data_IF_383249863566
#
_entry.id   IF_383249863566
#
_cell.length_a   1.000
_cell.length_b   1.000
_cell.length_c   1.000
_cell.angle_alpha   90.00
_cell.angle_beta   90.00
_cell.angle_gamma   90.00
#
_symmetry.space_group_name_H-M   'P 1'
#
loop_
_entity.id
_entity.type
_entity.pdbx_description
1 polymer ?
#
# COMPACT_ATOMS: atom_id res chain seq x y z
N UNK A 1 -6.19 13.14 -6.52
CA UNK A 1 -6.92 13.19 -7.81
C UNK A 1 -6.88 15.22 -8.04
N UNK A 2 -7.04 16.20 -6.82
CA UNK A 2 -7.36 16.87 -6.48
C UNK A 2 -5.70 18.03 -7.64
N UNK A 3 -4.79 17.51 -7.59
CA UNK A 3 -3.93 18.42 -8.40
C UNK A 3 -4.00 17.87 -9.99
N UNK A 4 -4.79 17.03 -10.69
CA UNK A 4 -4.21 16.21 -11.70
C UNK A 4 -4.17 16.79 -12.66
N UNK A 5 -5.07 18.82 -12.91
CA UNK A 5 -5.71 19.09 -13.57
C UNK A 5 -4.29 20.30 -13.98
N UNK A 6 -4.01 20.24 -12.53
CA UNK A 6 -2.11 20.97 -12.84
C UNK A 6 -1.10 20.20 -13.21
N UNK A 7 -0.89 19.09 -12.60
CA UNK A 7 -0.41 17.63 -13.48
C UNK A 7 -0.15 17.61 -14.93
N UNK A 8 -1.41 17.98 -15.40
CA UNK A 8 -1.75 17.77 -17.15
C UNK A 8 -0.82 19.03 -17.53
N UNK A 9 -1.16 20.16 -17.02
CA UNK A 9 -0.83 21.47 -17.40
C UNK A 9 0.89 21.08 -17.64
N UNK A 10 1.26 20.69 -16.04
CA UNK A 10 3.04 20.79 -15.83
C UNK A 10 3.40 19.55 -17.19
N UNK A 11 2.73 18.79 -17.77
CA UNK A 11 2.81 17.67 -18.43
C UNK A 11 3.05 18.38 -19.70
N UNK A 12 2.08 18.79 -20.24
CA UNK A 12 2.09 20.11 -21.89
C UNK A 12 3.20 20.59 -21.79
N UNK A 13 3.86 21.35 -20.22
CA UNK A 13 4.47 22.07 -20.69
C UNK A 13 5.90 21.16 -20.64
N UNK A 14 5.93 20.83 -20.00
CA UNK A 14 7.15 19.14 -20.27
C UNK A 14 7.22 19.35 -21.57
N UNK A 15 6.76 18.52 -21.97
CA UNK A 15 6.61 18.76 -23.78
C UNK A 15 6.51 19.83 -24.67
N UNK A 16 6.21 21.32 -24.02
CA UNK A 16 6.55 21.95 -25.14
C UNK A 16 8.08 22.39 -25.03
N UNK A 17 8.58 22.07 -23.50
CA UNK A 17 10.25 22.46 -23.28
C UNK A 17 10.91 21.14 -23.67
N UNK A 18 10.53 20.21 -24.76
CA UNK A 18 11.78 19.49 -24.92
C UNK A 18 12.09 18.59 -23.90
N UNK A 19 11.48 18.26 -22.78
CA UNK A 19 12.26 17.88 -21.74
C UNK A 19 11.12 16.21 -21.35
N UNK A 20 10.84 15.82 -22.51
CA UNK A 20 9.85 14.45 -22.69
C UNK A 20 11.20 13.41 -22.55
N UNK A 21 11.88 13.58 -22.75
CA UNK A 21 13.02 12.62 -22.77
C UNK A 21 13.86 12.38 -21.53
N UNK A 22 14.08 13.64 -20.74
CA UNK A 22 14.64 13.84 -19.25
C UNK A 22 13.91 12.51 -18.36
N UNK A 23 15.05 12.14 -18.14
CA UNK A 23 14.61 10.90 -17.33
C UNK A 23 13.89 10.97 -16.13
N UNK A 24 14.43 12.36 -14.84
CA UNK A 24 13.86 12.75 -14.15
C UNK A 24 11.88 13.17 -14.51
N UNK A 25 12.17 14.48 -15.27
CA UNK A 25 11.03 14.78 -15.48
C UNK A 25 9.77 13.50 -15.49
N UNK A 26 10.30 12.62 -16.44
CA UNK A 26 9.72 11.64 -16.65
C UNK A 26 9.15 10.66 -15.63
N UNK A 27 9.89 10.47 -14.54
CA UNK A 27 9.51 9.25 -13.76
C UNK A 27 8.90 10.38 -12.58
N UNK A 28 9.16 11.96 -12.53
CA UNK A 28 7.93 12.51 -12.29
C UNK A 28 6.59 12.38 -12.76
N UNK A 29 6.42 12.73 -13.85
CA UNK A 29 4.74 12.22 -14.41
C UNK A 29 4.46 10.60 -14.44
N UNK A 30 5.08 9.61 -14.67
CA UNK A 30 4.49 8.17 -14.04
C UNK A 30 4.36 8.26 -12.91
N UNK A 31 4.81 9.06 -11.45
CA UNK A 31 4.45 8.88 -10.60
C UNK A 31 3.23 9.62 -10.25
N UNK A 32 3.45 10.72 -10.59
CA UNK A 32 2.28 11.43 -10.93
C UNK A 32 0.89 11.01 -10.93
N UNK A 33 1.29 10.11 -12.70
CA UNK A 33 -0.39 9.45 -13.02
C UNK A 33 -0.39 8.29 -11.88
N UNK A 34 0.55 7.74 -11.90
CA UNK A 34 0.45 6.81 -10.93
C UNK A 34 -0.39 6.36 -9.72
N UNK A 35 -0.11 7.80 -9.12
CA UNK A 35 -0.89 8.49 -7.72
C UNK A 35 -2.42 8.99 -8.18
N UNK A 36 -2.49 9.29 -9.20
CA UNK A 36 -3.98 9.80 -9.81
C UNK A 36 -4.94 8.17 -10.10
N UNK A 37 -4.05 7.23 -10.49
CA UNK A 37 -4.96 6.19 -10.32
C UNK A 37 -4.64 5.60 -12.28
N UNK A 38 -4.19 6.96 -12.91
CA UNK A 38 -4.21 6.54 -14.61
C UNK A 38 -3.05 6.39 -14.94
N UNK A 39 -3.15 4.65 -14.73
CA UNK A 39 -1.81 3.39 -15.03
C UNK A 39 -1.62 3.96 -16.45
N UNK A 40 -2.42 3.95 -17.52
CA UNK A 40 -2.38 3.85 -18.84
C UNK A 40 -1.37 5.26 -19.69
N UNK A 41 -1.74 6.89 -18.76
CA UNK A 41 -1.05 7.91 -18.46
C UNK A 41 0.43 7.52 -18.33
N UNK A 42 0.66 6.99 -17.02
CA UNK A 42 1.90 6.63 -16.51
C UNK A 42 2.98 5.61 -17.53
N UNK A 43 2.24 4.67 -18.18
CA UNK A 43 2.43 3.84 -19.16
C UNK A 43 3.06 4.78 -20.06
N UNK A 44 2.25 5.15 -20.95
CA UNK A 44 2.42 6.02 -22.20
C UNK A 44 4.48 7.01 -21.55
N UNK A 45 4.34 7.59 -20.58
CA UNK A 45 4.93 8.21 -20.05
C UNK A 45 6.36 7.63 -19.92
N UNK A 46 6.10 6.08 -19.45
CA UNK A 46 7.47 5.31 -19.61
C UNK A 46 7.99 4.80 -20.43
N UNK A 47 6.48 4.52 -21.46
CA UNK A 47 7.21 4.47 -23.00
C UNK A 47 8.03 5.49 -23.55
N UNK A 48 7.36 6.77 -23.56
CA UNK A 48 8.46 7.68 -24.00
C UNK A 48 9.45 8.17 -23.84
N UNK A 49 9.70 7.51 -22.88
CA UNK A 49 11.35 7.47 -22.07
C UNK A 49 12.62 6.45 -22.45
N UNK A 50 13.74 6.98 -22.49
CA UNK A 50 14.92 5.81 -22.59
C UNK A 50 14.99 4.72 -21.64
N UNK A 51 15.02 3.30 -21.61
CA UNK A 51 14.98 2.41 -20.91
C UNK A 51 16.01 1.76 -20.03
N UNK A 52 17.09 2.79 -20.03
CA UNK A 52 18.47 2.81 -19.34
C UNK A 52 18.79 3.04 -18.13
N UNK A 53 17.19 4.17 -17.30
CA UNK A 53 17.65 4.30 -16.04
C UNK A 53 16.83 2.94 -14.81
N UNK A 54 17.20 2.43 -13.94
CA UNK A 54 15.99 1.65 -12.91
C UNK A 54 14.80 2.89 -12.62
N UNK A 55 15.06 4.09 -12.49
CA UNK A 55 14.39 5.13 -11.62
C UNK A 55 13.04 5.09 -12.27
N UNK A 56 13.07 5.22 -13.89
CA UNK A 56 11.16 4.72 -14.43
C UNK A 56 10.69 3.46 -14.16
N UNK A 57 12.00 2.69 -14.41
CA UNK A 57 11.32 1.20 -14.14
C UNK A 57 10.72 1.25 -12.52
N UNK A 58 11.37 1.45 -11.73
CA UNK A 58 11.02 1.23 -10.47
C UNK A 58 9.37 1.91 -10.46
N UNK A 59 9.26 3.37 -10.89
CA UNK A 59 8.25 4.03 -10.82
C UNK A 59 7.19 3.39 -11.36
N UNK A 60 7.34 2.76 -12.41
CA UNK A 60 6.09 1.99 -13.16
C UNK A 60 5.78 0.31 -12.51
N UNK A 61 6.60 0.04 -11.91
CA UNK A 61 6.62 -1.53 -11.60
C UNK A 61 5.56 -1.19 -10.45
N UNK A 62 6.47 0.00 -9.56
CA UNK A 62 5.59 0.46 -8.15
C UNK A 62 4.05 0.95 -8.28
N UNK A 63 3.52 1.50 -9.08
CA UNK A 63 2.90 1.85 -9.76
C UNK A 63 1.06 0.98 -10.23
N UNK A 64 1.96 0.18 -10.51
CA UNK A 64 0.98 -1.24 -11.29
C UNK A 64 1.17 -1.74 -9.72
N UNK A 65 2.13 -1.94 -9.15
CA UNK A 65 1.88 -2.91 -7.69
C UNK A 65 1.05 -2.38 -6.48
N UNK A 66 1.13 -0.91 -6.58
CA UNK A 66 -0.12 -0.70 -5.51
C UNK A 66 -1.33 -0.46 -5.75
N UNK A 67 -1.56 -0.65 -7.32
CA UNK A 67 -2.82 -0.48 -7.80
C UNK A 67 -3.10 -2.02 -8.12
N UNK A 68 -2.37 -2.75 -7.08
CA UNK A 68 -3.26 -4.43 -7.50
C UNK A 68 -3.19 -4.95 -8.52
N UNK A 69 -2.54 -4.82 -9.71
CA UNK A 69 -1.96 -5.01 -10.75
C UNK A 69 -0.30 -6.03 -10.64
N UNK A 70 -0.45 -6.94 -10.00
CA UNK A 70 1.06 -7.03 -9.38
C UNK A 70 1.33 -8.24 -10.30
N UNK A 71 0.50 -8.39 -11.73
CA UNK A 71 1.43 -9.42 -12.60
C UNK A 71 1.54 -8.35 -13.79
N UNK A 72 1.00 -7.35 -14.21
CA UNK A 72 1.74 -6.11 -15.26
C UNK A 72 3.22 -5.86 -14.22
N UNK A 73 3.16 -5.91 -12.83
CA UNK A 73 4.43 -5.47 -12.50
C UNK A 73 5.63 -6.59 -12.32
N UNK A 74 5.18 -7.69 -12.22
CA UNK A 74 6.11 -8.87 -12.13
C UNK A 74 7.07 -8.53 -13.73
N UNK A 75 5.51 -8.92 -14.75
CA UNK A 75 6.07 -8.69 -16.44
C UNK A 75 7.04 -7.42 -16.80
N UNK A 76 7.10 -6.34 -16.02
CA UNK A 76 7.54 -5.07 -16.02
C UNK A 76 9.61 -5.67 -15.38
N UNK A 77 8.82 -6.25 -14.16
CA UNK A 77 10.41 -6.47 -13.14
C UNK A 77 11.28 -7.41 -14.86
N UNK A 78 10.86 -8.41 -14.95
CA UNK A 78 11.11 -9.50 -16.06
C UNK A 78 11.43 -8.70 -17.41
N UNK A 79 11.07 -8.20 -17.79
CA UNK A 79 11.47 -6.99 -19.02
C UNK A 79 12.39 -6.11 -18.62
N UNK A 80 12.74 -5.22 -17.38
CA UNK A 80 13.81 -4.32 -16.57
C UNK A 80 15.27 -5.77 -16.36
N UNK A 81 14.88 -6.83 -15.92
CA UNK A 81 15.85 -7.90 -16.14
C UNK A 81 16.62 -8.49 -17.17
N UNK A 82 15.75 -8.57 -18.10
CA UNK A 82 15.93 -9.07 -19.37
C UNK A 82 16.61 -7.74 -20.37
N UNK A 83 15.53 -6.48 -20.18
CA UNK A 83 16.59 -5.69 -20.68
C UNK A 83 18.00 -4.94 -19.77
N UNK A 84 18.96 -5.78 -19.27
CA UNK A 84 19.94 -5.41 -18.14
C UNK A 84 20.05 -4.43 -17.44
N UNK A 85 18.81 -3.23 -17.26
CA UNK A 85 18.89 -3.09 -16.81
C UNK A 85 19.35 -2.83 -15.20
N UNK A 86 20.00 -2.23 -14.20
CA UNK A 86 20.23 -2.56 -12.86
C UNK A 86 19.45 -2.41 -12.13
N UNK A 87 19.17 -3.54 -11.75
CA UNK A 87 17.92 -3.70 -10.32
C UNK A 87 19.03 -3.28 -9.08
N UNK A 88 17.81 -2.71 -7.97
CA UNK A 88 18.16 -1.82 -6.57
C UNK A 88 17.17 -2.58 -5.34
N UNK A 89 17.41 -1.90 -4.41
CA UNK A 89 16.81 -2.33 -3.60
C UNK A 89 15.24 -1.73 -3.79
N UNK A 90 15.03 -0.34 -4.51
CA UNK A 90 13.69 -0.17 -4.41
C UNK A 90 12.95 -1.06 -5.70
N UNK A 91 13.63 -1.41 -6.37
CA UNK A 91 13.14 -2.78 -7.47
C UNK A 91 12.34 -3.84 -6.75
N UNK A 92 13.07 -4.33 -5.41
CA UNK A 92 12.63 -5.15 -4.81
C UNK A 92 11.59 -4.74 -3.91
N UNK A 93 11.46 -3.20 -3.13
CA UNK A 93 10.18 -2.97 -2.78
C UNK A 93 9.14 -3.36 -3.62
N UNK A 94 9.51 -2.77 -4.89
CA UNK A 94 8.09 -2.22 -6.16
C UNK A 94 7.38 -3.79 -6.31
N UNK A 95 8.57 -5.56 -6.43
CA UNK A 95 8.33 -6.58 -6.30
C UNK A 95 7.68 -7.19 -5.10
N UNK A 96 7.98 -6.87 -4.17
CA UNK A 96 7.46 -7.09 -3.03
C UNK A 96 6.17 -6.90 -2.22
N UNK A 97 6.14 -5.69 -2.80
CA UNK A 97 5.14 -4.80 -2.56
C UNK A 97 3.90 -5.10 -3.59
N UNK A 98 4.42 -5.70 -4.60
CA UNK A 98 3.23 -6.51 -5.79
C UNK A 98 2.73 -7.64 -4.99
N UNK A 99 3.70 -8.26 -4.32
CA UNK A 99 3.34 -9.81 -4.04
C UNK A 99 2.50 -9.69 -2.69
N UNK A 100 2.78 -8.63 -1.55
CA UNK A 100 1.38 -8.50 -0.78
C UNK A 100 0.70 -8.49 -1.18
N UNK A 101 0.49 -7.19 -1.93
CA UNK A 101 -1.23 -6.77 -2.49
C UNK A 101 -1.80 -7.79 -3.12
N UNK A 102 -1.11 -9.17 -3.80
CA UNK A 102 -1.67 -10.21 -4.10
C UNK A 102 -1.84 -11.47 -3.92
N UNK A 103 -1.46 -11.10 -2.58
CA UNK A 103 -1.47 -12.66 -1.85
C UNK A 103 -0.58 -13.19 -2.24
N UNK A 104 0.64 -13.33 -2.85
CA UNK A 104 1.83 -14.54 -3.47
C UNK A 104 2.59 -14.70 -2.46
N UNK A 105 2.72 -15.22 -1.45
CA UNK A 105 3.46 -15.70 -0.31
C UNK A 105 4.67 -16.65 -0.72
N UNK A 106 4.45 -17.10 -1.75
CA UNK A 106 5.63 -18.02 -2.21
C UNK A 106 6.34 -17.37 -3.25
N UNK A 107 5.98 -16.11 -4.10
CA UNK A 107 6.87 -15.92 -4.89
C UNK A 107 7.86 -14.97 -3.90
N UNK A 108 6.86 -14.20 -2.62
CA UNK A 108 7.39 -13.39 -1.61
C UNK A 108 8.86 -14.20 -1.48
N UNK A 109 8.15 -15.18 -0.73
CA UNK A 109 9.37 -16.02 -0.07
C UNK A 109 10.74 -16.30 -1.12
N UNK A 110 10.51 -16.22 -2.34
CA UNK A 110 11.28 -16.51 -3.30
C UNK A 110 12.49 -15.37 -3.32
N UNK A 111 12.08 -14.02 -3.48
CA UNK A 111 12.17 -13.39 -3.76
C UNK A 111 13.28 -12.92 -2.61
N UNK A 112 12.63 -13.08 -1.28
CA UNK A 112 13.76 -12.78 -0.03
C UNK A 112 15.08 -13.59 -0.25
N UNK A 113 14.67 -14.69 -0.48
CA UNK A 113 15.85 -16.03 -0.41
C UNK A 113 16.71 -15.27 -1.68
N UNK A 114 16.72 -14.91 -3.15
CA UNK A 114 17.35 -14.80 -3.93
C UNK A 114 17.64 -13.75 -4.36
N UNK A 115 16.86 -13.15 -3.63
CA UNK A 115 17.20 -11.05 -3.82
C UNK A 115 18.94 -10.57 -3.66
N UNK A 116 19.80 -11.47 -2.46
CA UNK A 116 21.08 -11.55 -2.63
C UNK A 116 21.86 -12.54 -3.57
N UNK A 117 21.69 -13.63 -3.22
CA UNK A 117 22.47 -14.46 -3.93
C UNK A 117 22.39 -14.38 -5.20
N UNK A 118 21.30 -14.52 -6.09
CA UNK A 118 21.20 -14.12 -7.76
C UNK A 118 21.06 -12.84 -8.21
N UNK A 119 21.00 -11.69 -7.35
CA UNK A 119 20.50 -10.03 -7.73
C UNK A 119 22.00 -9.62 -6.88
N UNK A 120 22.43 -9.96 -6.44
CA UNK A 120 23.46 -9.18 -5.45
C UNK A 120 23.18 -8.18 -4.77
N UNK A 121 21.79 -8.26 -4.52
CA UNK A 121 21.24 -6.78 -3.89
C UNK A 121 20.89 -7.06 -2.34
N UNK A 122 21.45 -6.66 -1.38
CA UNK A 122 21.37 -7.07 -0.05
C UNK A 122 19.75 -6.45 0.61
N UNK A 123 19.29 -7.41 0.94
CA UNK A 123 18.36 -6.66 2.26
C UNK A 123 18.16 -6.17 3.00
N UNK A 124 16.93 -5.05 2.98
CA UNK A 124 16.89 -3.58 3.76
C UNK A 124 15.82 -3.88 4.81
N UNK A 125 15.88 -2.79 5.75
CA UNK A 125 14.49 -2.45 6.33
C UNK A 125 12.95 -2.16 5.43
N UNK A 126 13.21 -1.74 4.03
CA UNK A 126 11.70 -1.91 3.26
C UNK A 126 11.62 -3.07 3.30
N UNK A 127 11.98 -4.11 2.79
CA UNK A 127 12.21 -5.15 2.28
C UNK A 127 11.69 -6.35 3.16
N UNK A 128 11.90 -5.94 4.69
CA UNK A 128 11.37 -7.13 5.68
C UNK A 128 10.49 -6.34 6.11
N UNK A 129 9.79 -5.35 5.85
CA UNK A 129 8.76 -4.61 5.80
C UNK A 129 7.71 -4.81 5.13
N UNK A 130 7.86 -4.92 3.70
CA UNK A 130 7.16 -5.17 2.79
C UNK A 130 6.56 -6.95 2.74
N UNK A 131 7.68 -8.09 3.08
CA UNK A 131 7.43 -9.03 3.67
C UNK A 131 6.33 -9.01 4.98
N UNK A 132 6.42 -8.57 5.61
CA UNK A 132 5.90 -8.76 7.39
C UNK A 132 4.57 -8.05 6.93
N UNK A 133 4.60 -6.94 6.04
CA UNK A 133 2.99 -6.85 5.31
C UNK A 133 2.14 -8.04 4.44
N UNK A 134 2.83 -8.46 3.61
CA UNK A 134 2.71 -9.74 2.95
C UNK A 134 1.96 -10.95 3.46
N UNK A 135 3.00 -11.58 4.88
CA UNK A 135 2.58 -12.56 5.54
C UNK A 135 1.87 -11.75 6.56
N UNK A 136 1.48 -10.84 6.78
CA UNK A 136 0.39 -10.46 7.78
C UNK A 136 -0.90 -10.31 7.40
N UNK A 137 -1.22 -10.09 5.78
CA UNK A 137 -2.56 -10.10 4.98
C UNK A 137 -2.55 -11.50 4.99
N UNK A 138 -1.54 -12.45 4.70
CA UNK A 138 -2.02 -13.67 4.58
C UNK A 138 -2.64 -14.34 5.55
N UNK A 139 -2.52 -14.01 6.88
CA UNK A 139 -2.95 -14.66 8.11
C UNK A 139 -1.18 -15.30 8.96
N UNK A 140 -0.12 -15.06 8.15
CA UNK A 140 0.95 -15.96 8.83
C UNK A 140 1.45 -15.15 9.79
N UNK A 141 0.62 -14.77 10.33
CA UNK A 141 1.59 -14.05 11.54
C UNK A 141 3.06 -14.49 12.33
N UNK A 142 3.01 -16.04 12.56
CA UNK A 142 4.27 -16.55 12.95
C UNK A 142 4.99 -16.36 12.13
N UNK A 143 5.12 -16.81 10.91
CA UNK A 143 6.27 -16.14 9.60
C UNK A 143 6.68 -14.72 9.98
N UNK A 144 5.74 -14.03 9.87
CA UNK A 144 6.00 -12.36 9.95
C UNK A 144 7.15 -12.50 11.54
N UNK A 145 6.35 -13.12 12.42
CA UNK A 145 7.56 -12.53 13.81
C UNK A 145 8.88 -13.60 13.59
N UNK A 146 8.82 -14.78 13.19
CA UNK A 146 10.09 -15.14 12.53
C UNK A 146 11.00 -14.73 11.50
N UNK A 147 10.60 -13.88 11.03
CA UNK A 147 11.32 -12.85 9.72
C UNK A 147 11.57 -12.21 10.41
N UNK A 148 11.17 -11.22 11.64
CA UNK A 148 11.74 -10.33 12.59
C UNK A 148 12.98 -10.69 13.40
N UNK A 149 12.75 -11.59 13.88
CA UNK A 149 13.56 -12.46 14.89
C UNK A 149 14.80 -12.54 13.70
N UNK A 150 14.67 -12.88 12.23
CA UNK A 150 16.09 -13.25 12.17
C UNK A 150 16.78 -12.37 11.26
N UNK A 151 16.07 -10.89 11.61
CA UNK A 151 16.71 -9.44 10.98
C UNK A 151 18.28 -9.69 11.64
N UNK A 152 18.84 -9.12 11.11
CA UNK A 152 20.79 -9.22 10.89
C UNK A 152 20.55 -7.56 11.95
N UNK A 153 19.51 -6.81 12.21
CA UNK A 153 19.52 -5.20 12.94
C UNK A 153 18.48 -5.23 13.63
N UNK A 154 18.30 -3.80 14.68
CA UNK A 154 17.35 -3.59 15.12
C UNK A 154 16.26 -3.38 14.65
N UNK A 155 14.94 -3.65 14.25
CA UNK A 155 13.67 -3.22 13.11
C UNK A 155 13.41 -1.58 13.71
N UNK A 156 13.45 -0.96 12.89
CA UNK A 156 13.05 0.68 12.84
C UNK A 156 11.53 0.72 13.21
N UNK A 157 10.71 1.81 13.13
CA UNK A 157 9.67 2.19 13.30
C UNK A 157 8.59 1.68 12.83
N UNK A 158 9.56 2.26 10.99
CA UNK A 158 8.32 1.39 10.01
C UNK A 158 8.31 -0.50 10.04
N UNK A 159 9.38 -0.76 10.27
CA UNK A 159 8.95 -2.41 10.41
C UNK A 159 8.17 -2.71 11.52
N UNK A 160 8.28 -1.72 12.79
CA UNK A 160 7.35 -2.29 13.51
C UNK A 160 5.98 -2.00 13.80
N UNK A 161 5.61 -0.68 12.84
CA UNK A 161 4.24 -0.23 12.54
C UNK A 161 3.33 -1.12 11.67
N UNK A 162 4.27 -1.69 10.66
CA UNK A 162 4.36 -3.25 9.67
C UNK A 162 3.42 -4.46 10.47
N UNK A 163 4.27 -4.90 11.56
CA UNK A 163 4.10 -6.08 12.08
C UNK A 163 2.75 -5.62 13.39
N UNK A 164 2.71 -3.82 13.63
CA UNK A 164 1.47 -3.79 14.80
C UNK A 164 0.04 -3.77 13.52
N UNK A 165 0.20 -3.24 12.58
CA UNK A 165 -0.86 -3.69 11.32
C UNK A 165 -0.84 -5.37 10.86
N UNK A 166 -0.14 -6.21 10.69
CA UNK A 166 -0.14 -7.24 10.63
C UNK A 166 -0.89 -8.12 11.70
N UNK A 167 -0.44 -8.08 13.26
CA UNK A 167 -1.37 -8.04 14.53
C UNK A 167 -2.64 -7.69 14.48
N UNK A 168 -3.02 -6.35 14.19
CA UNK A 168 -4.13 -5.69 13.76
C UNK A 168 -5.03 -6.85 13.05
N UNK A 169 -4.89 -7.56 11.75
CA UNK A 169 -5.30 -8.01 10.51
C UNK A 169 -5.54 -9.71 11.13
N UNK A 170 -4.78 -9.87 12.02
CA UNK A 170 -4.44 -11.23 12.09
C UNK A 170 -5.68 -11.41 13.69
N UNK A 171 -5.68 -10.49 14.42
CA UNK A 171 -6.14 -10.23 15.67
C UNK A 171 -5.76 -11.14 17.12
N UNK A 172 -4.13 -10.71 16.94
CA UNK A 172 -3.17 -10.89 17.49
C UNK A 172 -2.80 -9.89 18.75
N UNK A 173 -3.95 -9.31 19.70
CA UNK A 173 -3.67 -8.13 20.68
C UNK A 173 -2.98 -8.34 21.52
N UNK A 174 -2.03 -9.78 22.25
CA UNK A 174 -1.09 -9.45 23.01
C UNK A 174 -0.15 -9.15 22.24
N UNK A 175 0.27 -10.09 21.17
CA UNK A 175 1.25 -9.40 20.54
C UNK A 175 1.59 -7.87 19.93
N UNK A 176 0.38 -7.49 19.29
CA UNK A 176 -0.18 -5.75 19.04
C UNK A 176 0.39 -5.02 20.04
N UNK A 177 -0.14 -5.85 21.78
CA UNK A 177 0.33 -4.36 22.86
C UNK A 177 1.77 -4.24 22.71
N UNK A 178 2.39 -5.73 22.81
CA UNK A 178 3.92 -5.62 23.24
C UNK A 178 4.63 -4.95 21.64
N UNK A 179 4.48 -4.94 20.76
CA UNK A 179 4.79 -4.22 19.31
C UNK A 179 4.80 -2.72 19.65
N UNK A 180 3.07 -2.49 20.11
CA UNK A 180 3.06 -0.58 20.63
C UNK A 180 4.07 -0.42 21.45
N UNK A 181 3.71 -1.30 22.85
CA UNK A 181 5.04 -0.35 23.87
C UNK A 181 6.31 -0.07 23.11
N UNK A 182 6.80 -1.14 22.49
CA UNK A 182 7.68 -0.72 21.65
C UNK A 182 8.35 0.38 20.82
N UNK A 183 6.89 0.25 20.25
CA UNK A 183 6.70 2.11 19.18
C UNK A 183 6.29 3.14 19.90
N UNK A 184 5.94 2.98 21.18
CA UNK A 184 5.71 3.98 22.17
C UNK A 184 6.92 4.46 22.61
N UNK A 185 8.25 4.02 23.00
CA UNK A 185 9.40 4.54 23.19
C UNK A 185 10.19 4.80 22.14
N UNK A 186 10.18 4.64 21.00
CA UNK A 186 10.76 4.59 19.78
C UNK A 186 10.16 5.99 19.59
N UNK A 187 8.93 6.31 19.12
CA UNK A 187 7.81 7.30 18.21
C UNK A 187 6.81 7.32 19.39
N UNK A 188 7.07 8.23 20.31
CA UNK A 188 5.68 8.39 21.43
C UNK A 188 4.52 9.12 20.83
N UNK A 189 4.81 10.43 19.97
CA UNK A 189 4.22 11.29 19.05
C UNK A 189 3.06 10.65 18.45
N UNK A 190 3.49 9.47 17.56
CA UNK A 190 3.21 9.11 16.50
C UNK A 190 1.61 8.56 16.68
N UNK A 191 0.32 9.37 16.20
CA UNK A 191 -1.23 8.86 16.87
C UNK A 191 -1.78 7.65 16.55
N UNK A 192 -0.68 6.91 15.21
CA UNK A 192 -0.76 6.23 14.43
C UNK A 192 -1.32 4.78 15.52
N UNK A 193 -0.07 4.44 16.27
CA UNK A 193 0.28 3.12 17.45
C UNK A 193 -0.70 3.31 17.93
N UNK A 194 -1.51 4.62 18.80
CA UNK A 194 -2.62 4.63 19.39
C UNK A 194 -3.89 4.50 19.64
N UNK A 195 -4.38 4.78 18.11
CA UNK A 195 -5.52 4.89 17.42
C UNK A 195 -5.66 3.21 17.16
N UNK A 196 -4.50 2.32 16.32
CA UNK A 196 -4.89 0.78 16.27
C UNK A 196 -4.98 0.00 16.78
N UNK A 197 -4.04 0.39 18.61
CA UNK A 197 -4.16 -0.47 20.10
C UNK A 197 -5.82 -0.14 20.49
N UNK A 198 -5.98 0.83 20.27
CA UNK A 198 -7.52 1.14 21.00
C UNK A 198 -8.67 0.66 20.11
N UNK A 199 -8.27 0.90 18.93
CA UNK A 199 -9.61 0.12 17.94
C UNK A 199 -9.54 -1.51 18.20
N UNK A 200 -8.23 -2.17 18.20
CA UNK A 200 -7.94 -3.41 18.81
C UNK A 200 -8.74 -4.00 19.93
N UNK A 201 -8.59 -2.94 21.05
CA UNK A 201 -8.92 -3.66 22.62
C UNK A 201 -10.18 -2.69 22.33
N UNK A 202 -10.93 -2.18 21.57
CA UNK A 202 -12.17 -1.80 21.32
C UNK A 202 -13.11 -3.41 20.68
N UNK A 203 -12.81 -3.66 20.15
CA UNK A 203 -13.02 -5.01 19.11
C UNK A 203 -13.06 -6.14 20.24
N UNK A 204 -12.28 -6.01 21.20
CA UNK A 204 -12.50 -7.04 21.96
C UNK A 204 -13.02 -7.07 23.62
N UNK A 205 -13.00 -5.73 23.61
CA UNK A 205 -14.10 -5.14 24.76
C UNK A 205 -13.61 -5.13 25.74
N UNK A 206 -11.71 -5.11 25.59
CA UNK A 206 -11.09 -4.27 26.50
C UNK A 206 -10.83 -3.05 27.18
N UNK A 207 -11.60 -2.69 27.87
CA UNK A 207 -12.38 -1.01 27.87
C UNK A 207 -10.98 -0.36 28.98
N UNK A 208 -10.32 -1.54 29.97
CA UNK A 208 -9.74 -0.89 31.12
C UNK A 208 -8.21 -0.28 30.06
N UNK A 209 -8.30 -1.22 29.49
CA UNK A 209 -6.95 -0.88 28.49
C UNK A 209 -7.40 0.30 27.51
N UNK A 210 -8.12 0.19 27.06
CA UNK A 210 -8.71 1.22 25.81
C UNK A 210 -8.01 2.68 26.78
N UNK A 211 -9.43 2.84 27.71
CA UNK A 211 -9.18 3.82 28.78
C UNK A 211 -7.96 4.42 29.29
N UNK A 212 -7.05 3.56 29.23
CA UNK A 212 -5.58 3.74 29.74
C UNK A 212 -5.17 3.96 28.65
N UNK A 213 -4.89 3.72 27.58
CA UNK A 213 -4.11 3.88 26.73
C UNK A 213 -5.11 5.95 25.98
N UNK A 214 -6.04 5.93 26.27
CA UNK A 214 -6.79 7.08 25.64
C UNK A 214 -6.31 8.17 26.67
N UNK A 215 -6.16 7.51 28.09
CA UNK A 215 -5.38 8.39 28.87
C UNK A 215 -3.74 8.69 29.01
N UNK A 216 -3.21 7.89 28.29
CA UNK A 216 -1.99 8.24 27.72
C UNK A 216 -1.62 8.87 26.66
N UNK A 217 -2.51 8.80 25.72
CA UNK A 217 -2.45 9.89 24.53
C UNK A 217 -3.02 11.01 24.76
N UNK A 218 -3.62 11.66 25.94
CA UNK A 218 -4.31 12.64 26.20
C UNK A 218 -3.07 13.51 27.01
N UNK A 219 -2.37 12.89 27.53
CA UNK A 219 -1.34 12.95 29.11
C UNK A 219 0.03 12.92 27.82
N UNK A 220 0.55 12.85 26.74
CA UNK A 220 1.11 12.96 25.87
C UNK A 220 1.04 14.24 24.96
N UNK A 221 -0.14 14.37 24.81
CA UNK A 221 -0.58 15.81 24.18
C UNK A 221 -0.57 15.20 22.74
N UNK A 222 -1.28 13.97 22.30
CA UNK A 222 -1.14 13.29 21.06
C UNK A 222 -2.63 13.69 20.49
N UNK A 223 -2.87 13.77 19.32
CA UNK A 223 -4.30 13.69 18.96
C UNK A 223 -3.84 13.25 17.73
N UNK A 224 -5.38 12.35 17.20
CA UNK A 224 -5.64 11.57 16.12
C UNK A 224 -5.64 12.92 15.19
N UNK A 225 -4.91 12.20 14.17
CA UNK A 225 -5.25 13.26 12.48
C UNK A 225 -6.14 12.18 12.23
N UNK A 226 -7.32 13.52 11.89
CA UNK A 226 -8.25 12.65 11.28
C UNK A 226 -7.55 12.25 9.48
N UNK A 227 -8.13 11.62 8.38
CA UNK A 227 -7.89 11.59 7.10
C UNK A 227 -8.67 12.68 6.55
N UNK A 228 -7.94 13.44 5.21
CA UNK A 228 -8.37 14.83 4.95
C UNK A 228 -8.15 13.85 3.42
N UNK A 229 -9.41 14.00 2.35
CA UNK A 229 -9.03 14.01 1.40
C UNK A 229 -9.72 14.98 0.60
N UNK A 230 -9.11 15.68 -0.81
CA UNK A 230 -9.89 16.75 -0.99
C UNK A 230 -10.21 16.40 -2.88
N UNK A 231 -11.25 17.06 -3.56
CA UNK A 231 -11.17 17.01 -5.05
C UNK A 231 -11.40 18.45 -5.88
N UNK A 232 -11.06 18.33 -6.81
CA UNK A 232 -11.20 19.91 -7.25
C UNK A 232 -12.26 19.58 -8.44
N UNK A 233 -12.95 20.43 -8.80
CA UNK A 233 -14.26 20.26 -9.72
C UNK A 233 -14.84 21.60 -10.08
N UNK A 234 -15.13 22.30 -11.05
CA UNK A 234 -14.85 23.38 -11.85
C UNK A 234 -14.52 24.35 -11.15
N UNK A 235 -12.99 24.31 -10.94
CA UNK A 235 -12.20 25.04 -10.09
C UNK A 235 -12.31 25.36 -8.28
N UNK A 236 -13.19 24.44 -7.88
CA UNK A 236 -13.63 24.66 -6.71
C UNK A 236 -13.04 23.67 -6.00
N UNK A 237 -12.68 23.99 -4.87
CA UNK A 237 -11.85 23.06 -4.28
C UNK A 237 -12.84 22.44 -2.92
N UNK A 238 -13.21 20.92 -3.08
CA UNK A 238 -14.23 20.29 -2.09
C UNK A 238 -13.56 19.42 -1.19
N UNK A 239 -13.46 19.91 -0.01
CA UNK A 239 -12.57 19.12 1.03
C UNK A 239 -13.77 18.38 1.92
N UNK A 240 -13.31 16.74 1.86
CA UNK A 240 -13.94 15.58 2.76
C UNK A 240 -12.93 15.58 4.32
N UNK A 241 -13.56 16.02 5.71
CA UNK A 241 -12.95 15.48 6.63
C UNK A 241 -13.67 13.98 7.34
N UNK A 242 -12.51 12.95 7.57
CA UNK A 242 -13.03 12.19 7.80
C UNK A 242 -13.85 12.21 9.10
N UNK A 243 -15.22 11.50 9.63
CA UNK A 243 -16.61 12.03 10.27
C UNK A 243 -16.80 13.56 9.93
N UNK A 244 -16.67 14.05 8.82
CA UNK A 244 -17.04 14.94 9.15
C UNK A 244 -18.64 15.51 7.69
N UNK A 245 -19.78 15.95 7.82
CA UNK A 245 -20.80 16.29 7.14
C UNK A 245 -21.38 17.41 6.82
N UNK A 246 -20.30 18.16 7.03
CA UNK A 246 -20.64 20.15 7.13
C UNK A 246 -20.43 20.14 5.49
N UNK A 247 -20.17 19.45 4.36
CA UNK A 247 -20.24 19.49 2.83
C UNK A 247 -21.68 19.87 2.27
N UNK A 248 -21.55 20.84 1.64
CA UNK A 248 -22.90 21.10 1.46
C UNK A 248 -24.41 19.87 0.79
N UNK A 249 -23.47 18.91 -0.46
CA UNK A 249 -23.80 18.44 -0.79
C UNK A 249 -23.91 16.73 0.19
N UNK A 250 -23.39 16.81 1.21
CA UNK A 250 -23.40 15.73 1.99
C UNK A 250 -24.66 14.57 2.06
N UNK A 251 -25.56 14.98 1.93
CA UNK A 251 -26.48 13.82 1.87
C UNK A 251 -26.40 12.98 0.74
N UNK A 252 -26.45 13.61 -0.91
CA UNK A 252 -26.13 13.05 -1.91
C UNK A 252 -25.32 12.51 -2.03
N UNK A 253 -23.98 12.31 -1.35
CA UNK A 253 -22.99 12.27 -1.55
C UNK A 253 -22.88 10.72 -0.58
N UNK A 254 -23.51 10.52 0.44
CA UNK A 254 -23.57 9.54 1.23
C UNK A 254 -24.88 8.93 0.73
N UNK A 255 -26.03 9.21 -0.04
CA UNK A 255 -26.96 8.35 -0.82
C UNK A 255 -26.74 7.76 -1.69
N UNK A 256 -25.23 8.07 -2.67
CA UNK A 256 -24.49 7.95 -3.90
C UNK A 256 -23.58 6.57 -3.35
N UNK A 257 -22.79 6.50 -2.29
CA UNK A 257 -21.82 6.26 -1.74
C UNK A 257 -22.70 4.97 -1.13
N UNK A 258 -23.93 4.79 -0.47
CA UNK A 258 -24.68 3.70 -0.03
C UNK A 258 -24.91 3.04 -1.43
N UNK A 259 -25.86 3.43 -2.27
CA UNK A 259 -26.01 2.69 -3.68
C UNK A 259 -24.55 2.01 -4.53
N UNK A 260 -23.50 2.63 -4.05
CA UNK A 260 -22.20 2.18 -4.47
C UNK A 260 -21.46 1.07 -3.81
N UNK A 261 -21.93 0.78 -2.48
CA UNK A 261 -21.81 -0.07 -1.31
C UNK A 261 -22.78 -1.03 -1.46
N UNK A 262 -23.77 -1.20 -1.79
CA UNK A 262 -24.70 -2.76 -2.45
C UNK A 262 -24.38 -2.96 -3.80
N UNK A 263 -24.07 -2.10 -4.81
CA UNK A 263 -23.65 -2.42 -6.27
C UNK A 263 -22.45 -3.81 -5.85
N UNK A 264 -21.05 -2.84 -5.16
CA UNK A 264 -20.07 -3.81 -4.98
C UNK A 264 -20.77 -5.07 -4.09
N UNK A 265 -21.15 -4.86 -3.21
CA UNK A 265 -21.92 -6.22 -2.57
C UNK A 265 -22.49 -7.57 -3.26
N UNK A 266 -23.43 -6.69 -4.43
CA UNK A 266 -24.02 -7.43 -5.05
C UNK A 266 -22.99 -8.40 -6.01
N UNK A 267 -21.87 -7.25 -6.80
CA UNK A 267 -20.60 -8.09 -7.60
C UNK A 267 -20.25 -9.11 -6.67
N UNK A 268 -19.85 -9.01 -5.61
CA UNK A 268 -19.20 -9.87 -4.84
C UNK A 268 -19.79 -11.33 -4.67
N UNK A 269 -21.07 -11.05 -4.48
CA UNK A 269 -21.99 -12.38 -4.33
C UNK A 269 -22.01 -12.95 -5.40
N UNK A 270 -21.93 -12.54 -6.77
CA UNK A 270 -22.15 -13.10 -7.49
C UNK A 270 -20.68 -13.63 -8.35
N UNK A 271 -19.94 -13.04 -7.69
CA UNK A 271 -18.54 -13.58 -8.12
C UNK A 271 -18.18 -14.92 -7.29
N UNK A 272 -18.43 -14.63 -6.03
CA UNK A 272 -18.68 -15.98 -5.10
C UNK A 272 -19.60 -16.94 -5.69
N UNK A 273 -20.30 -16.77 -6.46
CA UNK A 273 -21.54 -17.87 -7.14
C UNK A 273 -20.85 -18.51 -8.46
N UNK A 274 -20.24 -17.80 -9.06
CA UNK A 274 -19.28 -18.04 -10.65
C UNK A 274 -18.23 -18.75 -10.07
N UNK A 275 -17.14 -18.36 -8.96
CA UNK A 275 -16.23 -19.43 -8.19
C UNK A 275 -16.55 -20.88 -7.73
N UNK A 276 -17.81 -20.87 -7.16
CA UNK A 276 -18.46 -22.09 -6.43
C UNK A 276 -19.10 -22.87 -7.62
N UNK A 277 -19.31 -21.96 -8.67
CA UNK A 277 -19.92 -23.15 -10.06
C UNK A 277 -18.81 -23.40 -11.20
N UNK A 278 -17.43 -23.19 -10.77
CA UNK A 278 -16.30 -23.51 -11.69
C UNK A 278 -15.93 -24.71 -10.99
N UNK A 279 -16.04 -24.86 -9.38
CA UNK A 279 -15.76 -25.65 -8.60
C UNK A 279 -17.00 -26.93 -8.59
N UNK A 280 -18.09 -26.67 -8.97
CA UNK A 280 -19.14 -27.49 -8.94
C UNK A 280 -18.59 -28.66 -10.63
N UNK A 281 -18.09 -28.10 -11.41
CA UNK A 281 -17.86 -28.66 -12.60
C UNK A 281 -16.72 -30.06 -12.75
N UNK A 282 -16.15 -29.63 -11.63
CA UNK A 282 -14.62 -30.52 -11.61
C UNK A 282 -15.29 -31.89 -10.44
N UNK A 283 -16.53 -31.92 -9.82
CA UNK A 283 -16.18 -32.72 -8.88
C UNK A 283 -17.88 -34.01 -9.92
N UNK A 284 -18.47 -33.22 -11.12
CA UNK A 284 -19.37 -34.73 -11.60
C UNK A 284 -18.90 -34.16 -13.09
N UNK A 285 -18.29 -35.30 -13.57
CA UNK A 285 -17.78 -35.72 -15.02
C UNK A 285 -19.52 -35.69 -15.83
N UNK A 286 -19.81 -34.61 -16.97
CA UNK A 286 -20.63 -35.34 -18.02
C UNK A 286 -19.93 -33.59 -18.93
#
# INVERSE_FOLDING_TARGET
>A
LAALQLGRQVHVLALKSGLQSNEHVASSLILMYSKCGLLEHARRSFEDTPKDSPITWNFIIFGYAQHGKGKVALELFHQMTESRVKLDHITFVAVLTACSHMGWVEEGRHILRTMESDYGVPLRMEHYACAIDLFGRAGLLDEAKALIKSMPCEPDAMVWKTLLGACRNCGDVELASQVANQLLEIDPEDHCTYVILSDMYGRLKRWEEKASLTRLMRERGVKKVPGWSWIEINNEAHAFNAEDSSHPNSKHIYDALVGLMDEIRLIRDTSNIEVASQDWAIVYGC
#
